data_IF_069153539356
#
_entry.id   IF_069153539356
#
_cell.length_a   1.000
_cell.length_b   1.000
_cell.length_c   1.000
_cell.angle_alpha   90.00
_cell.angle_beta   90.00
_cell.angle_gamma   90.00
#
_symmetry.space_group_name_H-M   'P 1'
#
loop_
_entity.id
_entity.type
_entity.pdbx_description
1 polymer ?
#
# COMPACT_ATOMS: atom_id res chain seq x y z
N UNK A 1 7.01 -56.10 7.80
CA UNK A 1 6.13 -55.43 6.53
C UNK A 1 6.07 -54.15 7.78
N UNK A 2 6.79 -52.84 8.03
CA UNK A 2 6.54 -51.74 8.44
C UNK A 2 7.37 -50.17 7.65
N UNK A 3 8.10 -50.92 7.28
CA UNK A 3 9.42 -49.91 6.42
C UNK A 3 8.86 -49.32 5.39
N UNK A 4 7.67 -49.75 4.69
CA UNK A 4 6.86 -49.11 3.49
C UNK A 4 6.10 -48.14 3.98
N UNK A 5 5.38 -48.10 4.92
CA UNK A 5 4.33 -47.25 5.41
C UNK A 5 4.76 -45.76 6.53
N UNK A 6 6.56 -46.67 7.05
CA UNK A 6 7.00 -45.59 7.67
C UNK A 6 7.29 -44.65 6.71
N UNK A 7 8.16 -44.83 5.38
CA UNK A 7 8.41 -44.20 4.55
C UNK A 7 7.62 -43.04 3.54
N UNK A 8 6.46 -44.07 3.40
CA UNK A 8 5.16 -43.09 2.78
C UNK A 8 4.77 -42.20 3.86
N UNK A 9 4.80 -42.20 5.21
CA UNK A 9 4.79 -41.35 5.98
C UNK A 9 5.73 -40.11 6.21
N UNK A 10 6.73 -40.67 6.04
CA UNK A 10 8.61 -39.70 6.06
C UNK A 10 8.17 -38.80 4.93
N UNK A 11 7.74 -39.23 3.85
CA UNK A 11 6.97 -38.84 2.51
C UNK A 11 6.12 -37.63 2.58
N UNK A 12 5.13 -38.54 3.19
CA UNK A 12 3.92 -37.35 3.12
C UNK A 12 4.36 -36.17 4.52
N UNK A 13 5.25 -36.36 5.23
CA UNK A 13 5.55 -35.22 6.30
C UNK A 13 6.41 -34.19 5.72
N UNK A 14 7.52 -34.63 4.54
CA UNK A 14 8.67 -34.16 4.03
C UNK A 14 7.74 -32.71 2.93
N UNK A 15 6.31 -33.68 2.17
CA UNK A 15 5.69 -32.79 0.96
C UNK A 15 5.18 -32.07 2.15
N UNK A 16 4.30 -32.23 3.31
CA UNK A 16 3.62 -31.22 3.78
C UNK A 16 4.68 -30.34 4.36
N UNK A 17 5.38 -30.81 4.38
CA UNK A 17 6.62 -29.73 5.53
C UNK A 17 7.33 -28.66 4.35
N UNK A 18 7.25 -29.42 3.33
CA UNK A 18 7.36 -28.73 1.96
C UNK A 18 6.37 -27.77 1.33
N UNK A 19 5.23 -28.25 1.34
CA UNK A 19 4.42 -27.39 0.82
C UNK A 19 4.52 -26.40 1.54
N UNK A 20 3.85 -26.02 3.33
CA UNK A 20 3.92 -24.83 3.95
C UNK A 20 5.38 -23.96 3.87
N UNK A 21 6.28 -24.32 3.20
CA UNK A 21 7.33 -23.54 2.75
C UNK A 21 7.11 -23.25 2.00
N UNK A 22 6.49 -23.95 0.39
CA UNK A 22 6.83 -23.08 -0.81
C UNK A 22 4.88 -22.14 -0.51
N UNK A 23 3.95 -22.20 -0.06
CA UNK A 23 2.98 -21.62 0.37
C UNK A 23 2.86 -20.28 1.29
N UNK A 24 3.87 -20.59 2.22
CA UNK A 24 4.35 -19.22 3.14
C UNK A 24 4.82 -18.00 2.65
N UNK A 25 4.05 -17.27 2.17
CA UNK A 25 4.38 -15.88 2.70
C UNK A 25 5.36 -14.92 1.89
N UNK A 26 4.61 -14.58 0.54
CA UNK A 26 4.52 -13.73 0.22
C UNK A 26 4.08 -12.69 0.52
N UNK A 27 4.07 -11.47 1.09
CA UNK A 27 3.49 -10.20 1.58
C UNK A 27 3.11 -9.68 0.56
N UNK A 28 3.44 -9.53 -0.56
CA UNK A 28 2.83 -9.09 -1.72
C UNK A 28 0.89 -9.45 -1.94
N UNK A 29 1.10 -11.10 -1.86
CA UNK A 29 -0.60 -11.40 -1.61
C UNK A 29 -1.16 -11.49 -0.42
N UNK A 30 -1.02 -11.00 0.45
CA UNK A 30 -1.34 -10.44 2.01
C UNK A 30 -2.32 -9.44 1.49
N UNK A 31 -3.73 -10.20 1.56
CA UNK A 31 -4.68 -8.86 1.93
C UNK A 31 -5.41 -8.49 3.08
N UNK A 32 -5.26 -9.25 4.25
CA UNK A 32 -5.64 -8.95 5.64
C UNK A 32 -4.48 -8.96 6.84
N UNK A 33 -5.01 -8.62 7.80
CA UNK A 33 -4.22 -8.64 8.91
C UNK A 33 -3.50 -10.00 9.06
N UNK A 34 -4.41 -10.64 9.33
CA UNK A 34 -4.20 -12.17 9.83
C UNK A 34 -2.56 -12.72 8.92
N UNK A 35 -2.68 -12.44 7.70
CA UNK A 35 -1.85 -12.82 6.72
C UNK A 35 -0.57 -12.45 6.95
N UNK A 36 -0.80 -10.68 6.96
CA UNK A 36 0.21 -10.21 7.14
C UNK A 36 1.41 -10.47 8.18
N UNK A 37 0.33 -10.85 9.55
CA UNK A 37 0.65 -11.44 10.68
C UNK A 37 1.89 -12.48 10.79
N UNK A 38 1.10 -13.35 9.97
CA UNK A 38 1.75 -14.89 8.85
C UNK A 38 3.07 -14.65 8.61
N UNK A 39 2.86 -13.67 8.21
CA UNK A 39 4.09 -13.59 6.95
C UNK A 39 5.20 -12.89 8.19
N UNK A 40 4.64 -11.65 8.87
CA UNK A 40 6.33 -10.94 9.72
C UNK A 40 6.76 -11.63 10.82
N UNK A 41 5.75 -12.61 11.48
CA UNK A 41 6.21 -14.01 12.58
C UNK A 41 7.09 -14.69 11.93
N UNK A 42 6.67 -15.13 10.49
CA UNK A 42 8.10 -16.08 9.71
C UNK A 42 9.07 -15.08 9.49
N UNK A 43 9.61 -14.49 9.47
CA UNK A 43 10.72 -13.55 9.44
C UNK A 43 11.46 -13.84 10.65
N UNK A 44 11.08 -14.23 11.78
CA UNK A 44 11.71 -14.40 13.16
C UNK A 44 12.46 -12.93 13.73
N UNK A 45 11.65 -12.18 13.76
CA UNK A 45 12.18 -10.92 13.88
C UNK A 45 12.55 -10.70 15.38
N UNK A 46 13.80 -10.04 15.99
CA UNK A 46 14.04 -9.81 17.22
C UNK A 46 13.23 -8.13 17.51
N UNK A 47 12.87 -8.21 18.76
CA UNK A 47 11.91 -6.44 18.80
C UNK A 47 12.37 -5.17 18.22
N UNK A 48 14.29 -5.41 18.24
CA UNK A 48 14.77 -4.55 17.82
C UNK A 48 14.08 -3.92 16.36
N UNK A 49 14.30 -5.14 15.15
CA UNK A 49 14.11 -5.23 14.25
C UNK A 49 12.54 -4.65 13.45
N UNK A 50 11.76 -5.37 14.76
CA UNK A 50 10.13 -4.89 14.64
C UNK A 50 9.72 -3.52 15.05
N UNK A 51 11.04 -2.80 15.53
CA UNK A 51 10.18 -1.35 16.34
C UNK A 51 10.65 -0.97 14.35
N UNK A 52 11.89 -0.72 13.96
CA UNK A 52 12.47 -0.28 12.84
C UNK A 52 11.54 -0.59 11.64
N UNK A 53 10.88 -1.70 11.62
CA UNK A 53 9.69 -1.78 10.75
C UNK A 53 8.24 -1.51 11.04
N UNK A 54 8.37 -1.10 12.53
CA UNK A 54 7.31 -0.57 12.40
C UNK A 54 7.00 0.94 12.04
N UNK A 55 8.20 1.94 12.51
CA UNK A 55 8.57 2.65 12.00
C UNK A 55 8.25 3.29 10.60
N UNK A 56 9.28 2.29 10.17
CA UNK A 56 9.65 2.41 8.01
C UNK A 56 8.14 2.40 7.78
N UNK A 57 7.22 1.37 7.63
CA UNK A 57 5.65 1.40 7.75
C UNK A 57 5.00 2.49 8.12
N UNK A 58 5.38 3.04 9.09
CA UNK A 58 4.24 4.18 9.58
C UNK A 58 4.66 5.43 8.63
N UNK A 59 6.31 5.62 8.04
CA UNK A 59 6.71 6.84 7.75
C UNK A 59 6.13 6.48 5.87
N UNK A 60 6.12 5.49 5.44
CA UNK A 60 5.65 5.01 4.18
C UNK A 60 3.55 4.93 4.30
N UNK A 61 3.07 5.14 5.30
CA UNK A 61 1.33 5.38 5.20
C UNK A 61 1.52 6.41 5.75
N UNK A 62 1.95 7.53 5.91
CA UNK A 62 2.43 8.99 6.30
C UNK A 62 2.29 9.43 4.55
N UNK A 63 3.37 9.27 4.13
CA UNK A 63 3.81 9.27 2.62
C UNK A 63 2.64 9.23 1.73
N UNK A 64 2.06 7.81 1.69
CA UNK A 64 0.82 7.82 0.71
C UNK A 64 -0.64 8.62 1.52
N UNK A 65 -0.83 8.71 2.37
CA UNK A 65 -2.51 9.43 3.32
C UNK A 65 -1.59 10.85 2.23
N UNK A 66 -0.47 11.34 2.40
CA UNK A 66 0.07 12.88 1.99
C UNK A 66 -0.31 13.14 0.32
N UNK A 67 -0.08 12.09 -0.42
CA UNK A 67 0.09 11.85 -1.77
C UNK A 67 -1.67 11.67 -2.18
N UNK A 68 -2.34 10.95 -1.42
CA UNK A 68 -4.04 10.80 -1.90
C UNK A 68 -4.45 12.43 -1.43
N UNK A 69 -4.18 13.32 -0.48
CA UNK A 69 -4.71 14.27 -0.22
C UNK A 69 -4.40 15.07 -1.24
N UNK A 70 -3.24 15.23 -1.73
CA UNK A 70 -2.91 16.20 -2.77
C UNK A 70 -3.70 16.15 -4.13
N UNK A 71 -3.72 14.38 -4.03
CA UNK A 71 -4.22 14.37 -5.56
C UNK A 71 -6.24 14.88 -5.21
N UNK A 72 -6.70 14.31 -4.38
CA UNK A 72 -7.78 14.96 -4.12
C UNK A 72 -8.02 16.66 -4.36
N UNK A 73 -7.07 17.18 -3.66
CA UNK A 73 -7.08 18.42 -3.62
C UNK A 73 -6.60 19.22 -5.17
N UNK A 74 -5.87 18.23 -6.01
CA UNK A 74 -5.49 18.93 -7.64
C UNK A 74 -7.05 18.53 -8.11
N UNK A 75 -7.36 17.68 -7.85
CA UNK A 75 -8.84 17.11 -8.48
C UNK A 75 -9.82 18.34 -8.02
N UNK A 76 -9.97 18.66 -6.75
CA UNK A 76 -11.08 19.53 -6.35
C UNK A 76 -10.91 20.79 -7.32
N UNK A 77 -9.61 21.26 -6.81
CA UNK A 77 -9.17 22.84 -7.52
C UNK A 77 -9.45 22.33 -9.09
N UNK A 78 -9.15 21.32 -9.97
CA UNK A 78 -9.47 21.47 -11.59
C UNK A 78 -11.49 21.33 -11.62
N UNK A 79 -11.92 20.65 -10.51
CA UNK A 79 -12.98 21.18 -10.91
C UNK A 79 -14.01 22.26 -10.74
N UNK A 80 -13.16 23.14 -9.55
CA UNK A 80 -13.55 24.53 -9.53
C UNK A 80 -13.12 25.31 -10.72
N UNK A 81 -12.37 25.12 -11.33
CA UNK A 81 -11.26 25.78 -12.20
C UNK A 81 -12.70 25.39 -13.69
N UNK A 82 -12.99 24.47 -14.07
CA UNK A 82 -14.02 23.83 -15.02
C UNK A 82 -15.36 24.71 -14.74
N UNK A 83 -15.86 24.37 -13.37
CA UNK A 83 -17.07 25.31 -12.74
C UNK A 83 -16.95 26.58 -13.23
N UNK A 84 -15.59 27.13 -12.81
CA UNK A 84 -15.63 29.09 -13.06
C UNK A 84 -15.93 29.16 -14.69
N UNK A 85 -15.05 28.22 -15.15
CA UNK A 85 -15.33 28.47 -16.67
C UNK A 85 -15.89 28.39 -17.42
N UNK A 86 -17.00 27.18 -16.87
CA UNK A 86 -18.29 27.64 -17.15
C UNK A 86 -19.14 28.86 -16.73
N UNK A 87 -18.95 28.80 -15.45
CA UNK A 87 -19.53 30.17 -15.13
C UNK A 87 -19.75 31.23 -15.61
N UNK A 88 -18.26 32.07 -16.67
CA UNK A 88 -18.11 33.11 -16.68
C UNK A 88 -18.03 33.10 -18.19
N UNK A 89 -18.21 31.88 -18.54
CA UNK A 89 -17.97 31.61 -20.36
C UNK A 89 -16.90 31.75 -20.70
N UNK A 90 -15.49 31.50 -19.82
CA UNK A 90 -14.54 31.96 -20.27
C UNK A 90 -13.65 30.46 -20.44
N UNK A 91 -12.32 30.77 -21.40
CA UNK A 91 -11.62 29.68 -21.31
C UNK A 91 -10.92 29.34 -20.07
N UNK A 92 -10.47 27.83 -19.92
CA UNK A 92 -9.66 27.07 -18.41
C UNK A 92 -8.17 28.22 -18.22
N UNK A 93 -7.56 28.29 -19.69
CA UNK A 93 -6.60 29.07 -19.22
C UNK A 93 -6.96 30.18 -18.45
N UNK A 94 -7.96 31.25 -19.36
CA UNK A 94 -8.43 32.78 -18.30
C UNK A 94 -8.60 32.27 -17.25
N UNK A 95 -9.12 31.80 -16.83
CA UNK A 95 -9.83 31.46 -15.66
C UNK A 95 -8.02 31.31 -14.66
N UNK A 96 -7.10 30.20 -14.60
CA UNK A 96 -5.92 30.13 -14.01
C UNK A 96 -5.49 31.76 -14.15
N UNK A 97 -5.26 32.47 -15.64
CA UNK A 97 -4.51 33.90 -15.23
C UNK A 97 -4.93 34.31 -14.57
N UNK A 98 -6.45 35.05 -14.48
CA UNK A 98 -7.00 35.48 -13.60
C UNK A 98 -6.60 34.88 -11.81
N UNK A 99 -6.46 34.09 -11.46
CA UNK A 99 -6.73 33.64 -10.34
C UNK A 99 -5.06 33.63 -10.08
N UNK A 100 -4.10 33.86 -10.86
CA UNK A 100 -3.08 34.18 -10.28
C UNK A 100 -2.60 35.44 -10.54
N UNK A 101 -3.07 36.67 -11.60
CA UNK A 101 -2.91 37.66 -11.00
C UNK A 101 -3.37 38.38 -9.74
N UNK A 102 -4.78 37.69 -9.74
CA UNK A 102 -5.52 38.01 -8.53
C UNK A 102 -4.50 38.25 -6.76
N UNK A 103 -3.40 37.30 -7.34
CA UNK A 103 -2.47 37.00 -6.11
C UNK A 103 -1.52 37.66 -5.64
N UNK A 104 -0.83 38.24 -7.04
CA UNK A 104 0.19 39.19 -6.80
C UNK A 104 -0.26 40.57 -6.90
N UNK A 105 -1.01 41.08 -6.49
CA UNK A 105 -1.79 42.01 -5.89
C UNK A 105 -2.35 42.65 -4.70
N UNK A 106 -1.21 41.60 -3.56
CA UNK A 106 -1.81 41.59 -2.46
C UNK A 106 -0.37 41.19 -1.02
#
# INVERSE_FOLDING_TARGET
MNTDLDLKNALAALDEYGYDKKVSTDLEQARNQQQMAKYIQSLDYSLRRLLILQETVNDLVEEKKHQLAMQENIQTYKTKVINLSREFNISYDEVLGLMTSSKSKS
#
